data_IF_998504704985
#
_entry.id   IF_998504704985
#
_cell.length_a   1.000
_cell.length_b   1.000
_cell.length_c   1.000
_cell.angle_alpha   90.00
_cell.angle_beta   90.00
_cell.angle_gamma   90.00
#
_symmetry.space_group_name_H-M   'P 1'
#
loop_
_entity.id
_entity.type
_entity.pdbx_description
1 polymer ?
#
# COMPACT_ATOMS: atom_id res chain seq x y z
N UNK A 1 -2.45 -7.98 11.71
CA UNK A 1 -2.19 -9.43 12.21
C UNK A 1 -1.53 -10.42 11.26
N UNK A 2 -2.22 -10.85 10.29
CA UNK A 2 -1.47 -11.81 9.24
C UNK A 2 -0.06 -11.60 8.86
N UNK A 3 -0.09 -10.26 8.18
CA UNK A 3 1.15 -9.82 7.53
C UNK A 3 2.75 -10.06 8.73
N UNK A 4 2.63 -10.05 9.84
CA UNK A 4 3.13 -10.15 11.04
C UNK A 4 3.66 -11.34 11.22
N UNK A 5 2.50 -12.53 11.38
CA UNK A 5 2.62 -13.98 11.41
C UNK A 5 3.33 -14.46 10.01
N UNK A 6 3.24 -13.82 8.60
CA UNK A 6 3.59 -14.08 7.41
C UNK A 6 5.46 -13.74 7.65
N UNK A 7 5.99 -13.05 7.85
CA UNK A 7 7.19 -11.88 7.88
C UNK A 7 8.01 -13.31 8.87
N UNK A 8 7.14 -13.59 10.39
CA UNK A 8 7.85 -14.49 11.57
C UNK A 8 8.01 -15.72 10.81
N UNK A 9 7.17 -16.43 10.13
CA UNK A 9 7.41 -17.92 8.91
C UNK A 9 8.35 -17.70 8.37
N UNK A 10 8.83 -16.91 7.12
CA UNK A 10 9.45 -16.26 6.40
C UNK A 10 10.75 -15.90 7.37
N UNK A 11 11.08 -15.85 8.33
CA UNK A 11 12.58 -15.89 9.21
C UNK A 11 12.54 -17.28 9.83
N UNK A 12 12.04 -17.78 10.04
CA UNK A 12 11.81 -18.97 10.83
C UNK A 12 12.16 -20.27 9.89
N UNK A 13 11.38 -20.09 8.93
CA UNK A 13 11.96 -20.98 7.54
C UNK A 13 13.44 -21.00 7.35
N UNK A 14 13.81 -19.50 7.07
CA UNK A 14 15.08 -18.86 6.10
C UNK A 14 15.73 -19.44 7.23
N UNK A 15 15.88 -19.10 8.12
CA UNK A 15 17.25 -18.59 9.26
C UNK A 15 17.01 -20.07 10.51
N UNK A 16 15.59 -20.94 10.55
CA UNK A 16 15.84 -22.23 11.02
C UNK A 16 16.30 -23.22 10.01
N UNK A 17 16.04 -22.76 9.01
CA UNK A 17 16.99 -23.80 7.83
C UNK A 17 18.20 -23.66 8.08
N UNK A 18 18.52 -22.68 8.14
CA UNK A 18 20.28 -22.30 8.35
C UNK A 18 20.91 -22.92 9.33
N UNK A 19 19.95 -22.95 10.59
CA UNK A 19 20.80 -23.41 11.27
C UNK A 19 20.59 -24.73 11.97
N UNK A 20 19.52 -25.82 11.16
CA UNK A 20 19.14 -27.29 11.27
C UNK A 20 20.17 -27.48 10.43
N UNK A 21 20.87 -26.60 9.34
CA UNK A 21 22.46 -26.78 8.54
C UNK A 21 23.35 -26.90 8.90
N UNK A 22 23.70 -26.59 10.27
CA UNK A 22 24.73 -26.13 11.12
C UNK A 22 25.30 -24.74 10.41
N UNK A 23 24.54 -23.83 9.83
CA UNK A 23 25.03 -22.55 9.57
C UNK A 23 25.03 -21.96 10.70
N UNK A 24 25.95 -20.84 10.71
CA UNK A 24 26.23 -19.59 11.69
C UNK A 24 25.68 -18.46 11.41
N UNK A 25 24.58 -18.31 12.43
CA UNK A 25 24.38 -16.65 11.96
C UNK A 25 25.34 -15.87 11.68
N UNK A 26 26.08 -15.74 12.78
CA UNK A 26 26.67 -14.49 12.61
C UNK A 26 27.63 -13.95 11.63
N UNK A 27 27.99 -15.09 10.93
CA UNK A 27 28.11 -14.66 9.02
C UNK A 27 27.33 -13.98 8.62
N UNK A 28 25.89 -14.72 8.15
CA UNK A 28 24.98 -13.66 8.03
C UNK A 28 24.73 -12.32 8.38
N UNK A 29 24.86 -11.81 9.37
CA UNK A 29 24.77 -10.31 9.69
C UNK A 29 26.07 -9.35 9.87
N UNK A 30 26.11 -8.69 8.07
CA UNK A 30 26.68 -7.79 7.55
C UNK A 30 26.00 -6.48 7.21
N UNK A 31 26.11 -5.46 8.41
CA UNK A 31 25.75 -4.21 8.50
C UNK A 31 26.16 -3.63 6.91
N UNK A 32 27.43 -3.51 6.11
CA UNK A 32 27.73 -2.54 5.35
C UNK A 32 26.80 -3.31 3.91
N UNK A 33 26.53 -4.40 3.85
CA UNK A 33 25.80 -4.68 2.97
C UNK A 33 24.65 -4.22 3.17
N UNK A 34 23.57 -4.50 4.19
CA UNK A 34 22.28 -3.62 4.55
C UNK A 34 21.92 -2.40 4.27
N UNK A 35 23.13 -1.47 4.42
CA UNK A 35 23.49 -0.21 3.97
C UNK A 35 23.63 -0.07 2.74
N UNK A 36 24.60 -0.66 1.52
CA UNK A 36 24.68 -0.41 0.44
C UNK A 36 23.00 -1.00 -0.19
N UNK A 37 22.49 -2.24 0.31
CA UNK A 37 20.93 -2.48 -0.03
C UNK A 37 20.23 -1.53 0.10
N UNK A 38 19.87 -1.49 1.46
CA UNK A 38 18.81 -0.49 2.07
C UNK A 38 18.89 1.03 1.74
N UNK A 39 20.63 1.62 1.85
CA UNK A 39 20.83 2.66 1.49
C UNK A 39 20.21 2.92 -0.16
N UNK A 40 20.36 2.12 -0.99
CA UNK A 40 20.66 1.90 -2.23
C UNK A 40 19.11 2.00 -2.65
N UNK A 41 17.76 1.37 -1.81
CA UNK A 41 16.67 1.10 -1.93
C UNK A 41 15.66 2.71 -1.78
N UNK A 42 16.37 2.88 -0.25
CA UNK A 42 15.98 4.44 -0.27
C UNK A 42 16.23 5.76 -0.94
N UNK A 43 17.47 5.83 -1.46
CA UNK A 43 17.54 6.36 -2.79
C UNK A 43 17.31 6.27 -3.79
N UNK A 44 17.23 5.47 -4.49
CA UNK A 44 16.53 4.73 -5.55
C UNK A 44 14.81 5.25 -5.51
N UNK A 45 14.01 5.13 -4.69
CA UNK A 45 12.93 5.47 -3.98
C UNK A 45 12.32 6.91 -3.98
N UNK A 46 13.09 7.61 -3.12
CA UNK A 46 13.52 9.18 -2.81
C UNK A 46 13.40 9.58 -4.48
N UNK A 47 14.67 9.27 -5.58
CA UNK A 47 14.53 9.65 -6.51
C UNK A 47 13.94 9.53 -7.81
N UNK A 48 13.00 8.31 -7.69
CA UNK A 48 11.71 8.12 -8.57
C UNK A 48 10.09 8.58 -8.02
N UNK A 49 10.01 9.10 -6.71
CA UNK A 49 9.07 9.46 -6.33
C UNK A 49 8.92 11.05 -5.44
N UNK A 50 8.17 11.51 -5.80
CA UNK A 50 8.15 13.26 -5.32
C UNK A 50 7.72 12.48 -3.88
N UNK A 51 7.91 13.84 -2.71
CA UNK A 51 8.25 13.54 -1.45
C UNK A 51 6.14 13.33 -0.75
N UNK A 52 5.59 14.29 -1.30
CA UNK A 52 4.06 13.36 -0.95
C UNK A 52 3.79 12.61 -1.22
N UNK A 53 4.20 11.07 -2.43
CA UNK A 53 3.99 9.82 -2.37
C UNK A 53 4.82 9.41 -1.54
N UNK A 54 6.06 9.37 -1.32
CA UNK A 54 7.05 8.93 -0.41
C UNK A 54 6.20 8.90 1.46
N UNK A 55 5.24 9.80 1.73
CA UNK A 55 4.79 9.90 3.04
C UNK A 55 3.31 8.94 2.58
N UNK A 56 3.23 8.74 1.80
CA UNK A 56 1.88 7.70 1.23
C UNK A 56 2.41 6.76 1.73
N UNK A 57 3.83 6.12 1.04
CA UNK A 57 4.19 5.00 0.64
C UNK A 57 4.33 4.39 2.25
N UNK A 58 5.12 5.59 3.43
CA UNK A 58 5.33 5.44 4.37
C UNK A 58 4.43 5.25 5.23
N UNK A 59 3.38 5.88 4.91
CA UNK A 59 2.18 5.28 6.03
C UNK A 59 1.24 3.86 5.69
N UNK A 60 1.47 4.41 4.33
CA UNK A 60 -0.04 2.53 3.94
C UNK A 60 1.28 1.43 4.33
N UNK A 61 2.69 1.77 4.32
CA UNK A 61 3.90 0.42 4.29
C UNK A 61 3.02 0.01 6.49
N UNK A 62 2.91 1.18 7.26
CA UNK A 62 2.42 0.85 8.60
C UNK A 62 1.09 0.45 8.66
N UNK A 63 0.30 1.07 8.05
CA UNK A 63 -0.94 0.45 7.53
C UNK A 63 -0.95 -0.96 7.41
N UNK A 64 0.22 -1.91 7.06
CA UNK A 64 -0.09 -3.18 6.72
C UNK A 64 0.09 -3.97 7.89
N UNK A 65 0.85 -3.33 9.44
CA UNK A 65 0.48 -4.25 10.41
C UNK A 65 -0.60 -3.77 11.49
N UNK A 66 -0.96 -2.20 11.33
CA UNK A 66 -2.22 -1.95 11.99
C UNK A 66 -3.37 -1.68 11.60
N UNK A 67 -3.54 -2.06 10.11
CA UNK A 67 -4.26 -1.04 9.28
C UNK A 67 -5.54 -2.13 9.58
N UNK A 68 -6.81 -1.83 10.08
CA UNK A 68 -8.23 -2.75 10.04
C UNK A 68 -8.48 -2.81 8.43
N UNK A 69 -8.77 -4.41 7.67
CA UNK A 69 -9.52 -4.03 6.51
C UNK A 69 -10.98 -3.81 6.54
N UNK A 70 -11.47 -3.26 5.36
CA UNK A 70 -13.26 -3.23 5.74
C UNK A 70 -13.63 -4.07 5.80
N UNK A 71 -14.51 -3.97 6.91
CA UNK A 71 -15.80 -5.49 7.20
C UNK A 71 -17.03 -5.16 6.58
N UNK A 72 -17.88 -5.69 6.72
CA UNK A 72 -19.44 -6.12 6.24
C UNK A 72 -19.86 -4.90 6.67
N UNK A 73 -19.99 -4.37 8.25
CA UNK A 73 -20.52 -3.61 8.95
C UNK A 73 -20.45 -1.71 7.99
N UNK A 74 -18.92 -2.00 7.23
CA UNK A 74 -18.83 -0.61 6.97
C UNK A 74 -19.54 -0.36 5.31
N UNK A 75 -19.61 -1.46 4.45
CA UNK A 75 -20.63 -1.59 3.25
C UNK A 75 -22.46 -1.63 4.27
N UNK A 76 -22.48 -2.54 4.66
CA UNK A 76 -23.89 -1.95 5.56
C UNK A 76 -24.17 -0.30 5.38
N UNK A 77 -23.18 -0.01 6.55
CA UNK A 77 -23.40 1.34 7.16
C UNK A 77 -23.69 2.41 5.77
N UNK A 78 -22.62 2.04 4.74
CA UNK A 78 -23.32 2.90 3.36
C UNK A 78 -23.86 2.82 2.74
N UNK A 79 -24.62 1.68 2.85
CA UNK A 79 -25.70 0.78 2.00
C UNK A 79 -26.91 1.89 2.69
N UNK A 80 -27.01 1.76 4.13
CA UNK A 80 -28.28 2.31 4.82
C UNK A 80 -28.25 3.80 4.76
N UNK A 81 -26.81 4.40 4.63
CA UNK A 81 -26.81 5.92 4.52
C UNK A 81 -27.50 6.28 2.97
N UNK A 82 -27.12 5.66 2.00
CA UNK A 82 -27.94 5.51 0.91
C UNK A 82 -28.90 5.87 0.93
N UNK A 83 -29.75 4.60 1.16
CA UNK A 83 -30.96 3.87 1.52
C UNK A 83 -31.66 5.36 1.96
N UNK A 84 -31.26 5.86 3.45
CA UNK A 84 -31.77 7.04 4.29
C UNK A 84 -31.99 8.33 3.20
N UNK A 85 -30.74 8.79 2.67
CA UNK A 85 -30.52 10.13 1.46
C UNK A 85 -32.12 9.57 0.52
N UNK A 86 -31.82 8.81 -0.31
CA UNK A 86 -32.77 8.03 -1.32
C UNK A 86 -34.18 8.26 -1.02
N UNK A 87 -34.65 7.78 0.47
CA UNK A 87 -35.88 7.57 1.07
C UNK A 87 -36.15 9.00 1.14
N UNK A 88 -35.14 10.35 1.56
CA UNK A 88 -35.74 11.38 1.90
C UNK A 88 -36.07 12.38 0.79
N UNK A 89 -35.04 11.71 -0.42
CA UNK A 89 -35.31 12.80 -1.65
C UNK A 89 -37.06 12.22 -2.08
N UNK A 90 -37.00 10.89 -2.31
CA UNK A 90 -37.94 10.60 -2.71
C UNK A 90 -39.63 11.00 -1.80
N UNK A 91 -39.50 11.05 -0.72
CA UNK A 91 -40.27 12.15 0.27
C UNK A 91 -40.75 13.44 0.05
N UNK A 92 -39.47 14.33 0.15
CA UNK A 92 -39.21 15.52 0.33
C UNK A 92 -38.76 16.06 -0.99
N UNK A 93 -38.02 15.47 -2.20
CA UNK A 93 -37.92 16.14 -3.02
C UNK A 93 -36.29 16.27 -3.15
N UNK A 94 -35.35 16.31 -4.28
CA UNK A 94 -33.95 16.67 -4.17
C UNK A 94 -33.70 17.74 -3.43
N UNK A 95 -34.10 18.87 -3.10
CA UNK A 95 -33.87 20.48 -2.91
C UNK A 95 -33.62 19.78 -1.60
N UNK A 96 -34.71 18.74 -0.56
CA UNK A 96 -34.89 18.66 0.65
C UNK A 96 -33.13 18.00 1.59
N UNK A 97 -31.88 18.02 0.34
CA UNK A 97 -30.83 17.02 1.05
C UNK A 97 -29.76 17.88 0.82
N UNK A 98 -29.58 19.30 0.37
CA UNK A 98 -28.85 20.14 0.01
C UNK A 98 -27.97 20.67 1.11
N UNK A 99 -28.85 20.57 1.90
CA UNK A 99 -28.22 21.26 3.39
C UNK A 99 -27.55 20.52 4.41
N UNK A 100 -27.87 18.85 3.90
CA UNK A 100 -27.25 17.72 4.16
C UNK A 100 -26.22 17.54 3.61
N UNK A 101 -25.39 17.89 2.66
CA UNK A 101 -24.63 17.23 1.29
C UNK A 101 -23.49 18.42 1.53
N UNK A 102 -24.01 19.78 2.11
CA UNK A 102 -22.75 20.92 2.35
C UNK A 102 -22.46 20.51 3.91
N UNK A 103 -23.25 20.07 4.70
CA UNK A 103 -22.47 19.77 5.78
C UNK A 103 -23.02 18.99 5.78
N UNK A 104 -22.29 17.96 5.86
CA UNK A 104 -22.51 16.28 6.65
C UNK A 104 -22.04 15.89 7.59
N UNK A 105 -21.14 16.54 8.09
CA UNK A 105 -20.81 16.72 9.63
C UNK A 105 -22.27 16.80 10.67
N UNK A 106 -23.19 17.89 10.27
CA UNK A 106 -23.97 18.68 11.20
C UNK A 106 -25.19 18.15 11.02
N UNK A 107 -25.21 17.39 9.34
CA UNK A 107 -26.39 16.23 9.12
C UNK A 107 -26.79 15.57 9.94
N UNK A 108 -28.68 15.64 10.32
CA UNK A 108 -28.64 14.52 11.12
C UNK A 108 -28.78 12.60 10.33
N UNK A 109 -28.87 13.17 9.01
CA UNK A 109 -29.43 11.78 8.47
C UNK A 109 -27.65 11.10 8.43
N UNK A 110 -26.41 12.12 8.05
CA UNK A 110 -25.28 11.64 8.42
C UNK A 110 -24.27 11.29 8.78
N UNK A 111 -25.16 12.06 10.72
CA UNK A 111 -24.09 12.00 11.94
C UNK A 111 -24.74 10.41 12.19
N UNK A 112 -25.80 9.52 11.75
CA UNK A 112 -26.28 8.12 12.47
C UNK A 112 -24.93 7.52 12.10
N UNK A 113 -23.90 8.01 10.82
CA UNK A 113 -23.30 6.61 10.07
C UNK A 113 -21.98 7.47 10.23
N UNK A 114 -21.55 6.92 11.27
CA UNK A 114 -20.39 7.83 11.57
C UNK A 114 -18.73 7.11 11.48
N UNK A 115 -18.95 5.80 10.75
CA UNK A 115 -17.32 5.45 10.23
C UNK A 115 -17.36 5.43 8.74
N UNK A 116 -18.59 5.82 7.96
CA UNK A 116 -18.56 6.37 6.38
C UNK A 116 -18.15 8.17 6.62
N UNK A 117 -18.38 8.87 7.85
CA UNK A 117 -18.32 9.97 7.66
C UNK A 117 -16.73 10.22 7.98
N UNK A 118 -15.96 9.15 8.43
CA UNK A 118 -14.38 9.39 8.51
C UNK A 118 -13.72 8.96 7.21
N UNK A 119 -14.31 8.53 6.14
CA UNK A 119 -13.76 8.11 5.17
C UNK A 119 -14.08 9.21 3.88
N UNK A 120 -13.10 10.05 4.26
CA UNK A 120 -13.44 11.56 3.37
C UNK A 120 -13.67 11.24 2.00
N UNK A 121 -12.95 10.28 1.46
CA UNK A 121 -13.15 9.45 -0.11
C UNK A 121 -15.16 9.25 -0.40
N UNK A 122 -15.01 8.31 0.36
CA UNK A 122 -16.15 8.40 0.56
C UNK A 122 -17.79 9.19 0.18
N UNK A 123 -17.36 9.92 1.18
CA UNK A 123 -18.22 10.86 1.56
C UNK A 123 -18.39 12.18 0.30
N UNK A 124 -17.15 12.48 0.10
CA UNK A 124 -16.75 13.39 -1.17
C UNK A 124 -17.34 12.86 -2.53
N UNK A 125 -17.30 11.48 -3.03
CA UNK A 125 -17.99 11.08 -4.03
C UNK A 125 -19.45 10.94 -3.69
N UNK A 126 -20.19 10.74 -2.70
CA UNK A 126 -21.88 10.83 -2.14
C UNK A 126 -22.44 12.11 -2.19
N UNK A 127 -21.30 13.28 -1.95
CA UNK A 127 -21.32 14.58 -1.57
C UNK A 127 -21.31 15.28 -2.67
N UNK A 128 -20.76 14.69 -4.01
CA UNK A 128 -20.22 15.74 -5.03
C UNK A 128 -20.97 15.46 -6.02
N UNK A 129 -20.71 14.26 -6.00
CA UNK A 129 -22.62 13.34 -7.06
C UNK A 129 -23.39 13.72 -6.51
N UNK A 130 -23.82 13.83 -5.59
CA UNK A 130 -25.29 14.48 -5.29
C UNK A 130 -25.47 16.15 -5.46
N UNK A 131 -24.74 16.70 -5.30
CA UNK A 131 -24.52 18.21 -5.42
C UNK A 131 -24.60 18.74 -7.01
N UNK A 132 -23.87 17.61 -7.61
CA UNK A 132 -23.88 17.86 -9.25
C UNK A 132 -25.49 17.12 -9.47
N UNK A 133 -26.07 16.74 -9.40
CA UNK A 133 -27.29 16.59 -9.45
C UNK A 133 -28.40 17.22 -9.25
N UNK A 134 -28.18 18.00 -8.15
CA UNK A 134 -29.03 19.09 -7.54
C UNK A 134 -28.83 20.46 -8.37
N UNK A 135 -27.57 21.03 -8.65
CA UNK A 135 -27.44 22.19 -9.28
C UNK A 135 -27.53 21.74 -10.75
N UNK A 136 -27.04 20.25 -11.71
CA UNK A 136 -27.07 20.59 -12.91
C UNK A 136 -27.89 19.58 -13.61
N UNK A 137 -28.56 19.33 -14.11
CA UNK A 137 -29.33 18.79 -15.21
C UNK A 137 -28.54 17.96 -16.14
N UNK A 138 -27.81 17.20 -15.51
CA UNK A 138 -27.50 15.99 -15.92
C UNK A 138 -27.86 15.10 -16.44
N UNK A 139 -27.44 14.51 -17.57
CA UNK A 139 -27.88 13.51 -18.30
C UNK A 139 -27.51 11.40 -17.63
N UNK A 140 -28.18 10.55 -17.03
CA UNK A 140 -28.01 9.87 -16.31
C UNK A 140 -26.17 9.14 -16.95
N UNK A 141 -26.30 8.89 -18.24
CA UNK A 141 -24.80 8.57 -18.91
C UNK A 141 -23.62 9.12 -18.96
N UNK A 142 -23.84 10.65 -18.83
CA UNK A 142 -22.84 11.93 -18.18
C UNK A 142 -22.26 11.82 -17.21
N UNK A 143 -23.05 11.31 -16.30
CA UNK A 143 -22.97 11.19 -14.79
C UNK A 143 -22.65 10.00 -14.49
N UNK A 144 -22.34 8.77 -14.79
CA UNK A 144 -21.33 7.30 -15.47
C UNK A 144 -20.18 7.74 -15.80
N UNK A 145 -20.01 8.32 -16.89
CA UNK A 145 -18.90 8.85 -17.04
C UNK A 145 -17.74 9.58 -16.70
N UNK A 146 -18.80 10.63 -15.64
CA UNK A 146 -18.14 11.55 -14.78
C UNK A 146 -17.84 10.51 -13.55
N UNK A 147 -18.34 9.79 -13.04
CA UNK A 147 -17.97 8.59 -11.77
C UNK A 147 -17.15 8.07 -12.11
N UNK A 148 -17.11 7.47 -13.47
CA UNK A 148 -15.98 6.21 -13.71
C UNK A 148 -14.69 7.26 -14.08
N UNK A 149 -14.34 8.75 -14.25
CA UNK A 149 -13.36 8.87 -14.28
C UNK A 149 -12.85 9.66 -13.02
N UNK A 150 -13.55 9.90 -12.26
CA UNK A 150 -13.49 9.90 -10.59
C UNK A 150 -12.82 8.56 -10.08
N UNK A 151 -13.52 7.72 -10.22
CA UNK A 151 -12.50 6.35 -9.84
C UNK A 151 -11.29 6.02 -10.41
N UNK A 152 -11.12 6.34 -12.16
CA UNK A 152 -9.91 6.09 -12.19
C UNK A 152 -8.64 6.97 -11.51
N UNK A 153 -9.12 8.48 -11.24
CA UNK A 153 -8.45 8.97 -10.53
C UNK A 153 -7.94 8.59 -8.58
N UNK A 154 -9.19 8.13 -8.03
CA UNK A 154 -8.99 7.14 -7.07
C UNK A 154 -8.07 6.23 -7.11
N UNK A 155 -7.92 5.08 -7.92
CA UNK A 155 -7.60 4.24 -8.86
C UNK A 155 -5.94 4.81 -8.87
N UNK A 156 -5.67 5.28 -9.42
CA UNK A 156 -4.07 5.76 -9.50
C UNK A 156 -4.23 6.46 -8.37
N UNK A 157 -4.66 6.32 -7.15
CA UNK A 157 -4.01 7.25 -6.29
C UNK A 157 -3.58 6.42 -5.11
N UNK A 158 -4.80 5.79 -5.08
CA UNK A 158 -4.75 4.68 -4.12
C UNK A 158 -3.80 3.25 -4.24
N UNK A 159 -3.03 2.93 -5.63
CA UNK A 159 -2.66 2.05 -5.92
C UNK A 159 -0.85 2.65 -6.51
N UNK A 160 -0.94 3.79 -6.43
CA UNK A 160 0.78 4.58 -6.89
C UNK A 160 1.52 3.94 -5.21
N UNK A 161 1.15 4.23 -4.22
CA UNK A 161 2.09 3.30 -2.82
C UNK A 161 2.45 2.14 -3.39
N UNK A 162 1.67 1.33 -3.76
CA UNK A 162 1.93 -0.12 -3.70
C UNK A 162 2.68 -0.19 -5.40
N UNK A 163 2.66 0.62 -5.93
CA UNK A 163 3.62 0.21 -7.45
C UNK A 163 4.70 0.79 -7.86
N UNK A 164 4.97 2.04 -6.19
CA UNK A 164 6.51 2.60 -5.83
C UNK A 164 6.98 1.42 -5.04
N UNK A 165 6.38 0.70 -4.03
CA UNK A 165 6.89 -0.22 -3.14
C UNK A 165 7.37 -1.67 -3.86
N UNK A 166 6.87 -1.90 -5.09
CA UNK A 166 6.54 -2.81 -5.79
C UNK A 166 8.36 -2.55 -7.20
N UNK A 167 8.43 -1.44 -7.27
CA UNK A 167 9.52 -1.27 -8.01
C UNK A 167 10.54 -1.31 -6.89
N UNK A 168 10.41 -0.74 -5.55
CA UNK A 168 11.51 -0.88 -4.87
C UNK A 168 11.90 -2.53 -4.77
N UNK A 169 10.85 -3.32 -4.33
CA UNK A 169 11.16 -4.44 -4.16
C UNK A 169 12.01 -5.44 -5.67
N UNK A 170 11.50 -5.17 -6.51
CA UNK A 170 12.20 -5.38 -7.67
C UNK A 170 13.61 -4.91 -8.03
N UNK A 171 13.91 -3.56 -7.43
CA UNK A 171 15.56 -3.58 -7.42
C UNK A 171 16.46 -4.24 -6.32
N UNK A 172 16.01 -4.30 -5.52
CA UNK A 172 16.73 -5.23 -4.31
C UNK A 172 17.65 -6.01 -4.45
N UNK A 173 17.00 -7.53 -5.76
CA UNK A 173 18.12 -8.49 -5.78
C UNK A 173 19.24 -7.77 -6.78
N UNK A 174 19.03 -6.59 -7.54
CA UNK A 174 20.19 -6.29 -8.40
C UNK A 174 20.93 -4.74 -7.64
N UNK A 175 20.27 -4.63 -5.90
CA UNK A 175 21.19 -3.65 -5.44
C UNK A 175 21.73 -4.38 -4.76
N UNK A 176 21.42 -6.10 -4.05
CA UNK A 176 21.86 -7.47 -3.75
C UNK A 176 23.00 -8.00 -4.70
N UNK A 177 23.43 -8.22 -6.11
CA UNK A 177 24.25 -8.15 -7.05
C UNK A 177 25.37 -7.00 -6.63
N UNK A 178 25.11 -5.47 -6.47
CA UNK A 178 25.88 -4.57 -6.62
C UNK A 178 26.70 -5.33 -5.18
N UNK A 179 25.80 -5.12 -4.24
CA UNK A 179 26.80 -5.28 -3.38
C UNK A 179 27.80 -6.65 -2.99
N UNK A 180 27.50 -7.77 -3.51
CA UNK A 180 28.60 -8.72 -3.74
C UNK A 180 29.79 -8.19 -4.84
N UNK A 181 29.47 -7.67 -5.92
CA UNK A 181 30.28 -7.22 -6.59
C UNK A 181 31.38 -6.06 -5.77
N UNK A 182 30.92 -5.09 -5.06
CA UNK A 182 32.17 -4.40 -3.86
C UNK A 182 32.61 -5.29 -2.96
N UNK A 183 32.00 -6.81 -2.54
CA UNK A 183 32.38 -7.27 -1.76
C UNK A 183 33.79 -8.00 -2.45
N UNK A 184 33.45 -8.59 -3.99
CA UNK A 184 34.46 -9.55 -4.87
C UNK A 184 35.23 -8.26 -4.87
N UNK A 185 35.46 -6.85 -5.12
CA UNK A 185 36.17 -5.45 -5.65
C UNK A 185 37.32 -5.92 -4.19
N UNK A 186 36.63 -5.93 -2.48
CA UNK A 186 37.59 -6.04 -1.66
C UNK A 186 38.58 -7.04 -1.72
N UNK A 187 37.94 -8.10 -1.79
CA UNK A 187 38.22 -9.26 -1.48
C UNK A 187 39.96 -9.58 -2.55
N UNK A 188 39.63 -8.96 -3.82
CA UNK A 188 40.52 -8.85 -4.64
C UNK A 188 41.64 -8.13 -4.70
N UNK A 189 41.13 -7.13 -3.62
CA UNK A 189 42.47 -6.44 -2.81
C UNK A 189 43.43 -6.98 -2.04
N UNK A 190 42.75 -8.33 -1.44
CA UNK A 190 43.99 -8.98 -0.64
C UNK A 190 43.69 -9.97 -0.81
N UNK A 191 44.20 -10.29 -1.77
CA UNK A 191 44.36 -12.33 -2.95
C UNK A 191 45.73 -12.50 -2.81
N UNK A 192 46.72 -11.71 -1.58
CA UNK A 192 47.67 -12.23 -1.39
C UNK A 192 47.39 -12.77 0.46
N UNK A 193 46.45 -12.36 1.03
CA UNK A 193 46.40 -12.81 2.44
C UNK A 193 46.06 -14.60 2.41
N UNK A 194 45.95 -14.81 3.46
CA UNK A 194 45.92 -16.24 4.01
C UNK A 194 44.14 -16.58 3.45
N UNK A 195 44.08 -18.03 2.94
CA UNK A 195 42.98 -18.51 2.71
C UNK A 195 41.77 -18.36 3.08
N UNK A 196 41.89 -18.32 4.61
CA UNK A 196 40.66 -17.95 5.85
C UNK A 196 40.38 -16.78 5.43
N UNK A 197 41.56 -15.60 6.00
CA UNK A 197 40.71 -14.14 4.99
C UNK A 197 40.43 -13.91 4.09
N UNK A 198 40.50 -15.15 3.11
CA UNK A 198 40.25 -14.75 1.82
C UNK A 198 38.94 -15.09 1.96
N UNK A 199 38.70 -16.08 2.79
CA UNK A 199 37.32 -17.13 2.65
C UNK A 199 36.08 -16.51 3.50
N UNK A 200 36.89 -15.77 4.20
CA UNK A 200 35.56 -14.27 4.87
C UNK A 200 35.38 -13.39 4.43
N UNK A 201 36.05 -12.87 3.45
CA UNK A 201 35.20 -12.15 2.30
C UNK A 201 34.39 -12.29 1.64
N UNK A 202 34.65 -13.76 0.87
CA UNK A 202 34.12 -14.09 0.53
C UNK A 202 32.84 -14.50 0.15
N UNK A 203 32.97 -14.76 1.77
CA UNK A 203 31.34 -15.02 2.38
C UNK A 203 30.80 -13.98 2.63
N UNK A 204 31.16 -13.40 3.25
CA UNK A 204 30.34 -11.61 3.14
C UNK A 204 30.12 -10.84 2.06
N UNK A 205 30.59 -11.11 0.45
CA UNK A 205 29.95 -10.48 -0.41
C UNK A 205 29.06 -11.52 -0.74
N UNK A 206 28.95 -12.76 -0.73
CA UNK A 206 27.64 -13.63 -1.09
C UNK A 206 26.44 -13.35 -0.24
N UNK A 207 27.02 -13.03 1.35
CA UNK A 207 25.50 -12.46 2.03
C UNK A 207 24.89 -10.88 1.42
N UNK A 208 25.12 -10.55 0.19
CA UNK A 208 24.78 -9.35 -0.18
C UNK A 208 23.65 -9.72 -1.20
N UNK A 209 23.88 -10.55 -1.96
CA UNK A 209 23.18 -11.10 -3.07
C UNK A 209 21.71 -11.89 -2.31
N UNK A 210 22.23 -12.32 -1.34
CA UNK A 210 21.23 -13.60 -0.29
C UNK A 210 20.23 -12.42 -0.04
N UNK A 211 21.15 -11.56 0.60
CA UNK A 211 20.01 -10.52 1.77
C UNK A 211 19.19 -9.63 0.64
N UNK A 212 19.66 -9.52 -0.98
CA UNK A 212 18.58 -8.36 -1.47
C UNK A 212 17.63 -9.46 -2.37
N UNK A 213 17.78 -10.81 -2.42
CA UNK A 213 16.79 -11.45 -2.60
C UNK A 213 15.84 -11.78 -1.62
N UNK A 214 15.86 -12.31 -0.51
CA UNK A 214 15.00 -12.45 0.56
C UNK A 214 14.27 -10.94 0.96
N UNK A 215 15.03 -9.76 0.87
CA UNK A 215 14.06 -8.24 1.42
C UNK A 215 13.47 -8.50 0.15
N UNK A 216 13.51 -8.47 -1.04
CA UNK A 216 12.94 -8.61 -2.17
C UNK A 216 11.34 -9.58 -2.05
N UNK A 217 11.94 -10.75 -2.05
CA UNK A 217 10.60 -11.72 -2.08
C UNK A 217 10.05 -12.05 -0.72
N UNK A 218 10.77 -12.38 0.04
CA UNK A 218 10.16 -12.15 1.82
C UNK A 218 9.94 -10.93 2.56
N UNK A 219 10.04 -10.08 1.94
CA UNK A 219 9.02 -8.71 2.97
C UNK A 219 8.56 -7.41 1.90
N UNK A 220 9.70 -6.72 1.35
CA UNK A 220 9.07 -5.85 0.62
C UNK A 220 8.09 -6.03 -0.81
N UNK A 221 8.21 -7.42 -1.72
CA UNK A 221 7.61 -7.24 -2.64
C UNK A 221 5.95 -7.82 -2.01
N UNK A 222 5.91 -8.89 -1.17
CA UNK A 222 4.57 -8.97 -0.53
C UNK A 222 4.13 -8.34 0.38
N UNK A 223 4.68 -7.15 0.73
CA UNK A 223 3.92 -5.96 0.99
C UNK A 223 3.45 -4.78 0.40
N UNK A 224 4.41 -4.80 -1.13
CA UNK A 224 3.27 -3.99 -1.86
C UNK A 224 2.35 -5.05 -2.62
N UNK A 225 1.98 -6.29 -2.46
CA UNK A 225 1.16 -6.57 -3.11
C UNK A 225 -0.10 -7.03 -1.62
N UNK A 226 0.78 -6.60 -0.90
CA UNK A 226 -0.59 -6.35 0.62
C UNK A 226 -1.56 -4.93 0.40
N UNK A 227 -0.19 -3.71 0.52
CA UNK A 227 -1.14 -2.92 -0.53
C UNK A 227 -2.19 -2.64 -1.03
N UNK A 228 -1.60 -3.29 -2.39
CA UNK A 228 -2.50 -3.48 -3.57
C UNK A 228 -3.98 -3.66 -3.66
N UNK A 229 -3.89 -5.10 -2.41
CA UNK A 229 -5.17 -5.86 -2.02
C UNK A 229 -6.02 -4.66 -1.72
N UNK A 230 -5.08 -3.94 -0.53
CA UNK A 230 -6.21 -3.06 0.31
C UNK A 230 -6.54 -1.80 -0.76
N UNK A 231 -5.88 -1.69 -1.71
CA UNK A 231 -6.27 -0.42 -2.49
C UNK A 231 -7.54 -1.19 -3.09
N UNK A 232 -7.92 -2.38 -3.67
CA UNK A 232 -8.49 -2.84 -4.23
C UNK A 232 -9.91 -3.09 -3.60
N UNK A 233 -10.05 -3.49 -2.06
CA UNK A 233 -11.11 -3.29 -1.27
C UNK A 233 -11.52 -1.76 -1.19
N UNK A 234 -10.80 -1.10 -0.72
CA UNK A 234 -10.86 0.71 -1.08
C UNK A 234 -11.73 1.11 -2.48
N UNK A 235 -11.29 0.36 -3.69
CA UNK A 235 -11.74 0.92 -4.68
C UNK A 235 -13.28 -0.26 -4.66
N UNK A 236 -13.12 -1.14 -4.31
CA UNK A 236 -14.96 -1.98 -4.89
C UNK A 236 -15.75 -1.37 -4.01
N UNK A 237 -14.77 -0.56 -2.88
CA UNK A 237 -16.32 -0.09 -1.61
C UNK A 237 -16.85 1.41 -2.76
N UNK A 238 -15.85 2.21 -3.47
CA UNK A 238 -16.38 3.28 -4.10
C UNK A 238 -17.09 2.52 -5.22
N UNK A 239 -16.83 1.76 -6.18
CA UNK A 239 -17.17 1.21 -7.36
C UNK A 239 -18.90 0.97 -6.76
N UNK A 240 -19.50 1.06 -5.02
CA UNK A 240 -20.16 0.02 -4.66
C UNK A 240 -21.07 1.18 -4.74
N UNK A 241 -20.96 2.68 -4.53
CA UNK A 241 -21.25 3.46 -3.84
C UNK A 241 -21.49 4.32 -5.04
N UNK A 242 -20.53 4.30 -6.54
CA UNK A 242 -20.83 4.74 -7.34
C UNK A 242 -22.19 4.17 -8.20
N UNK A 243 -22.58 2.69 -8.26
CA UNK A 243 -23.43 2.40 -8.80
C UNK A 243 -24.84 2.41 -8.24
N UNK A 244 -24.42 2.37 -6.93
CA UNK A 244 -26.18 2.69 -6.11
C UNK A 244 -26.23 4.07 -6.16
N UNK A 245 -25.35 5.25 -6.61
CA UNK A 245 -25.72 6.15 -6.73
C UNK A 245 -26.48 6.40 -8.23
N UNK A 246 -25.85 5.52 -9.06
CA UNK A 246 -27.04 6.01 -10.38
C UNK A 246 -28.57 5.19 -10.47
N UNK A 247 -28.40 4.30 -9.44
CA UNK A 247 -29.70 3.55 -9.27
C UNK A 247 -30.59 4.14 -9.19
#
# INVERSE_FOLDING_TARGET
MIAVIGFLVVLSCVFGGYLLAHGNLSVLFQPTELLIIGGGAIGGLLIASPLKLVKKIIGASMGIFVGKQMSKDDYLEALLLLNSIFYKIRQQGLVSIESDVDYPEESPVFSKYPKILKNERAINLITDTLRTVITTTIAPHELDALLENELDVYTEELTAPSKSVNFVADALPGLGIVAAVLGVVITMGKIGEPPEILGHHIGAALVGTFLGVLLCYGFVGPMGKNMEHTAAEHLQYLMMLKVSLLS
#
